data_IF_205756536661
#
_entry.id   IF_205756536661
#
_cell.length_a   1.000
_cell.length_b   1.000
_cell.length_c   1.000
_cell.angle_alpha   90.00
_cell.angle_beta   90.00
_cell.angle_gamma   90.00
#
_symmetry.space_group_name_H-M   'P 1'
#
loop_
_entity.id
_entity.type
_entity.pdbx_description
1 polymer ?
#
# COMPACT_ATOMS: atom_id res chain seq x y z
N UNK A 1 -4.98 18.08 12.34
CA UNK A 1 -4.27 16.90 12.42
C UNK A 1 -4.63 15.76 11.54
N UNK A 2 -3.90 15.59 10.11
CA UNK A 2 -4.04 14.09 9.57
C UNK A 2 -4.55 13.16 10.25
N UNK A 3 -5.67 12.56 10.49
CA UNK A 3 -6.65 11.50 10.78
C UNK A 3 -5.73 10.39 10.42
N UNK A 4 -5.04 10.26 8.92
CA UNK A 4 -4.84 8.90 8.45
C UNK A 4 -3.41 8.92 8.14
N UNK A 5 -2.61 7.51 8.48
CA UNK A 5 -1.28 6.95 8.01
C UNK A 5 -1.40 6.06 6.83
N UNK A 6 -0.45 5.77 6.07
CA UNK A 6 -0.39 5.24 5.31
C UNK A 6 0.84 3.95 5.00
N UNK A 7 0.38 2.93 4.87
CA UNK A 7 1.24 1.73 4.79
C UNK A 7 1.39 1.27 3.63
N UNK A 8 2.60 1.23 2.74
CA UNK A 8 2.25 0.53 1.83
C UNK A 8 3.08 -0.34 1.49
N UNK A 9 2.13 -1.51 0.90
CA UNK A 9 2.71 -3.01 0.97
C UNK A 9 3.64 -2.86 -0.57
N UNK A 10 4.95 -3.07 -0.86
CA UNK A 10 5.55 -2.70 -2.38
C UNK A 10 6.50 -4.81 -1.57
N UNK A 11 5.97 -5.64 -1.23
CA UNK A 11 5.96 -6.90 -0.78
C UNK A 11 6.03 -7.83 -1.90
N UNK A 12 5.24 -7.64 -2.81
CA UNK A 12 4.54 -8.21 -3.83
C UNK A 12 5.72 -8.69 -4.78
N UNK A 13 5.60 -10.38 -5.33
CA UNK A 13 6.93 -10.75 -5.97
C UNK A 13 5.25 -11.10 -7.42
N UNK A 14 5.45 -9.68 -8.55
CA UNK A 14 4.51 -10.13 -9.77
C UNK A 14 5.07 -10.88 -10.45
N UNK A 15 4.73 -11.94 -11.46
CA UNK A 15 5.26 -12.49 -12.33
C UNK A 15 6.01 -11.54 -13.93
N UNK A 16 6.19 -10.37 -13.38
CA UNK A 16 7.17 -9.52 -14.27
C UNK A 16 8.55 -9.81 -14.66
N UNK A 17 8.53 -11.47 -15.15
CA UNK A 17 10.03 -12.07 -15.63
C UNK A 17 11.15 -11.06 -15.75
N UNK A 18 11.80 -11.00 -16.63
CA UNK A 18 12.73 -10.10 -16.78
C UNK A 18 13.15 -8.63 -16.24
N UNK A 19 11.82 -8.45 -16.32
CA UNK A 19 11.60 -6.85 -15.78
C UNK A 19 12.38 -6.02 -14.49
N UNK A 20 11.78 -8.02 -13.29
CA UNK A 20 11.89 -7.17 -12.15
C UNK A 20 13.37 -7.77 -11.28
N UNK A 21 14.85 -8.66 -12.75
CA UNK A 21 15.36 -8.96 -12.31
C UNK A 21 16.76 -8.24 -11.04
N UNK A 22 16.19 -6.43 -11.63
CA UNK A 22 17.30 -6.62 -10.98
C UNK A 22 16.47 -5.11 -10.07
N UNK A 23 15.04 -4.87 -9.62
CA UNK A 23 14.44 -3.70 -9.44
C UNK A 23 13.34 -4.57 -9.02
N UNK A 24 12.35 -3.83 -7.98
CA UNK A 24 11.63 -4.29 -7.48
C UNK A 24 10.64 -3.84 -8.53
N UNK A 25 8.99 -3.93 -8.51
CA UNK A 25 8.03 -3.88 -9.19
C UNK A 25 7.68 -2.22 -8.95
N UNK A 26 7.80 -1.51 -7.90
CA UNK A 26 7.46 -0.83 -7.40
C UNK A 26 7.75 0.52 -8.08
N UNK A 27 9.59 0.14 -8.21
CA UNK A 27 10.56 0.50 -9.10
C UNK A 27 10.82 0.81 -10.65
N UNK A 28 9.20 -0.02 -11.13
CA UNK A 28 9.14 0.17 -12.72
C UNK A 28 9.21 1.17 -13.48
N UNK A 29 9.75 1.70 -14.32
CA UNK A 29 9.47 2.71 -14.87
C UNK A 29 7.81 2.42 -15.56
N UNK A 30 6.73 3.47 -15.64
CA UNK A 30 5.53 3.39 -16.21
C UNK A 30 5.17 5.30 -16.88
N UNK A 31 4.39 5.19 -17.78
CA UNK A 31 3.73 5.96 -18.05
C UNK A 31 4.86 6.95 -18.46
N UNK A 32 6.06 6.61 -19.42
CA UNK A 32 7.11 7.26 -19.87
C UNK A 32 7.92 7.89 -18.62
N UNK A 33 7.57 9.09 -17.86
CA UNK A 33 8.61 9.44 -16.82
C UNK A 33 8.38 8.99 -15.57
N UNK A 34 6.99 8.74 -15.48
CA UNK A 34 6.89 7.70 -13.80
C UNK A 34 7.39 6.71 -13.20
N UNK A 35 7.24 6.07 -12.10
CA UNK A 35 7.22 4.25 -11.77
C UNK A 35 6.15 4.55 -10.79
N UNK A 36 5.63 2.91 -10.87
CA UNK A 36 4.26 2.48 -10.67
C UNK A 36 4.15 3.32 -8.92
N UNK A 37 4.92 2.76 -8.31
CA UNK A 37 4.77 3.57 -6.79
C UNK A 37 4.39 5.04 -6.97
N UNK A 38 5.09 6.06 -7.76
CA UNK A 38 4.59 7.49 -7.99
C UNK A 38 3.11 7.79 -7.79
N UNK A 39 2.21 6.64 -8.35
CA UNK A 39 0.85 7.01 -8.23
C UNK A 39 0.34 6.96 -7.06
N UNK A 40 0.64 5.57 -6.50
CA UNK A 40 0.38 5.59 -4.98
C UNK A 40 0.78 6.68 -4.03
N UNK A 41 1.79 7.02 -4.71
CA UNK A 41 2.52 7.72 -3.03
C UNK A 41 1.74 9.30 -3.59
N UNK A 42 1.70 9.82 -5.07
CA UNK A 42 0.48 10.96 -5.38
C UNK A 42 -0.56 10.65 -4.96
N UNK A 43 -1.55 9.28 -4.61
CA UNK A 43 -2.89 9.31 -3.86
C UNK A 43 -2.96 9.40 -2.71
N UNK A 44 -1.78 8.99 -2.16
CA UNK A 44 -1.12 9.29 -0.90
C UNK A 44 -1.27 10.94 -0.49
N UNK A 45 -0.61 11.56 -1.05
CA UNK A 45 -0.80 12.84 -0.72
C UNK A 45 -1.16 13.81 -1.56
N UNK A 46 -2.23 13.46 -2.37
CA UNK A 46 -3.82 13.92 -2.59
C UNK A 46 -4.64 13.94 -1.46
N UNK A 47 -4.33 13.12 -0.70
CA UNK A 47 -5.62 12.32 0.68
C UNK A 47 -5.20 13.19 1.71
N UNK A 48 -4.15 14.53 1.49
CA UNK A 48 -3.70 14.85 2.88
C UNK A 48 -2.91 14.09 3.85
N UNK A 49 -2.33 13.18 3.44
CA UNK A 49 -1.87 12.05 4.48
C UNK A 49 0.16 12.32 4.28
N UNK A 50 0.24 12.42 5.11
CA UNK A 50 1.78 12.97 5.53
C UNK A 50 2.86 11.88 6.01
N UNK A 51 2.22 10.86 6.83
CA UNK A 51 2.80 9.96 7.23
C UNK A 51 2.88 8.54 6.48
N UNK A 52 3.94 8.32 6.01
CA UNK A 52 3.80 6.83 5.41
C UNK A 52 4.82 6.49 5.53
N UNK A 53 4.79 4.68 5.77
CA UNK A 53 5.85 3.85 5.53
C UNK A 53 5.73 2.49 4.15
N UNK A 54 6.55 2.73 3.46
CA UNK A 54 7.23 1.55 2.76
C UNK A 54 8.17 0.94 3.14
N UNK A 55 6.99 -0.65 2.55
CA UNK A 55 7.67 -1.90 3.05
C UNK A 55 8.26 -2.63 1.46
N UNK A 56 9.38 -2.20 1.45
CA UNK A 56 9.98 -3.01 0.04
C UNK A 56 10.47 -4.44 0.53
N UNK A 57 10.45 -5.41 -0.50
CA UNK A 57 11.20 -6.56 -0.52
C UNK A 57 12.48 -7.01 -1.44
N UNK A 58 13.13 -7.68 -1.31
CA UNK A 58 14.32 -8.20 -2.20
C UNK A 58 15.59 -6.66 -2.46
N UNK A 59 16.04 -6.31 -3.21
CA UNK A 59 16.26 -5.29 -4.20
C UNK A 59 15.88 -4.22 -4.34
N UNK A 60 15.90 -3.31 -3.12
CA UNK A 60 14.64 -1.90 -3.45
C UNK A 60 15.88 -1.14 -3.23
N UNK A 61 16.97 -1.15 -3.88
CA UNK A 61 17.60 0.10 -3.90
C UNK A 61 17.20 0.96 -4.85
N UNK A 62 17.00 0.79 -5.89
CA UNK A 62 16.32 1.68 -7.14
C UNK A 62 14.76 2.05 -7.01
N UNK A 63 14.01 2.06 -5.93
CA UNK A 63 12.91 2.06 -5.29
C UNK A 63 13.47 3.73 -4.40
N UNK A 64 15.01 3.46 -3.42
CA UNK A 64 15.13 4.19 -2.45
C UNK A 64 15.61 5.60 -3.06
N UNK A 65 16.29 4.93 -4.25
CA UNK A 65 16.98 6.01 -5.14
C UNK A 65 16.10 6.79 -6.03
N UNK A 66 15.15 6.25 -6.21
CA UNK A 66 13.94 7.25 -6.62
C UNK A 66 13.05 8.17 -6.32
N UNK A 67 12.65 7.44 -4.96
CA UNK A 67 12.14 8.00 -3.90
C UNK A 67 12.64 9.07 -3.29
N UNK A 68 14.12 8.72 -2.75
CA UNK A 68 14.92 9.86 -2.19
C UNK A 68 14.23 10.22 -0.44
N UNK A 69 14.23 11.80 -0.43
CA UNK A 69 13.79 11.26 0.72
C UNK A 69 12.14 11.93 0.40
N UNK A 70 11.42 11.95 -0.19
CA UNK A 70 10.24 12.41 -0.46
C UNK A 70 9.80 13.45 -0.73
N UNK A 71 10.43 14.34 -0.96
CA UNK A 71 10.07 16.19 -1.64
C UNK A 71 9.91 16.37 -2.50
N UNK A 72 9.21 15.57 -3.77
CA UNK A 72 8.33 15.20 -4.80
C UNK A 72 7.03 15.39 -4.24
N UNK A 73 6.28 14.45 -3.35
CA UNK A 73 5.27 14.50 -2.55
C UNK A 73 5.29 15.36 -1.28
N UNK A 74 6.03 16.18 -0.85
CA UNK A 74 5.98 17.06 0.34
C UNK A 74 5.86 15.85 1.27
N UNK A 75 6.85 15.36 1.20
CA UNK A 75 6.52 13.92 2.29
C UNK A 75 8.65 13.97 3.03
N UNK A 76 9.28 15.01 2.85
CA UNK A 76 10.12 15.62 3.39
C UNK A 76 9.62 16.22 4.28
N UNK A 77 9.63 15.89 5.56
CA UNK A 77 9.03 16.46 7.26
C UNK A 77 9.95 15.86 8.18
N UNK A 78 10.08 17.05 9.42
CA UNK A 78 10.59 16.39 10.43
C UNK A 78 9.71 15.91 11.23
N UNK A 79 8.23 16.12 11.56
CA UNK A 79 7.09 15.13 11.73
C UNK A 79 6.17 14.84 11.25
N UNK A 80 5.96 13.40 11.22
CA UNK A 80 6.13 12.51 9.88
C UNK A 80 6.62 12.13 8.82
N UNK A 81 6.15 11.93 7.53
CA UNK A 81 6.98 11.97 6.42
C UNK A 81 7.04 10.46 6.00
N UNK A 82 7.98 10.53 4.80
CA UNK A 82 7.99 9.02 4.36
C UNK A 82 9.15 7.95 4.84
N UNK A 83 9.05 6.75 5.38
CA UNK A 83 9.56 5.75 5.89
C UNK A 83 9.99 4.83 4.78
N UNK A 84 10.82 4.15 4.56
CA UNK A 84 11.32 2.87 4.04
C UNK A 84 11.50 2.36 5.24
N UNK A 85 11.01 0.83 5.36
CA UNK A 85 11.26 0.05 6.55
C UNK A 85 11.42 -1.35 5.69
N UNK A 86 12.59 -1.91 5.44
CA UNK A 86 12.99 -2.88 4.92
C UNK A 86 13.54 -4.29 5.51
N UNK A 87 13.10 -5.57 5.45
CA UNK A 87 13.27 -6.58 6.09
C UNK A 87 14.40 -6.53 6.85
N UNK A 88 13.77 -6.73 8.33
CA UNK A 88 15.52 -7.01 9.29
C UNK A 88 16.13 -8.49 8.83
N UNK A 89 15.00 -9.73 8.52
CA UNK A 89 15.07 -10.87 8.23
C UNK A 89 15.21 -11.53 6.62
N UNK A 90 15.95 -11.92 6.03
CA UNK A 90 15.56 -11.78 4.35
C UNK A 90 14.60 -12.93 4.10
N UNK A 91 14.02 -13.90 4.94
CA UNK A 91 12.88 -14.62 4.61
C UNK A 91 11.89 -14.33 4.37
N UNK A 92 11.40 -14.04 3.39
CA UNK A 92 10.07 -13.72 3.25
C UNK A 92 9.47 -14.44 1.88
N UNK A 93 8.24 -14.72 2.65
CA UNK A 93 7.95 -15.61 0.91
C UNK A 93 7.58 -14.36 0.39
N UNK A 94 7.63 -14.86 -1.18
CA UNK A 94 7.51 -14.34 -2.31
C UNK A 94 5.81 -14.33 -3.17
N UNK A 95 5.49 -13.03 -2.98
CA UNK A 95 4.09 -13.05 -3.34
C UNK A 95 2.61 -12.97 -2.06
N UNK A 96 2.92 -13.01 -0.84
CA UNK A 96 2.13 -12.95 -0.27
C UNK A 96 1.92 -11.34 0.09
N UNK A 97 1.21 -10.93 0.80
CA UNK A 97 1.02 -8.97 1.08
C UNK A 97 1.25 -9.39 2.53
N UNK A 98 1.97 -7.48 2.64
CA UNK A 98 2.77 -7.54 4.19
C UNK A 98 2.45 -8.36 5.12
N UNK A 99 2.97 -9.10 5.83
CA UNK A 99 2.70 -10.14 6.98
C UNK A 99 2.35 -9.10 8.90
N UNK A 100 1.83 -9.48 9.64
CA UNK A 100 1.96 -8.70 10.76
C UNK A 100 3.35 -8.68 11.12
N UNK A 101 3.93 -10.06 11.25
CA UNK A 101 5.37 -10.14 11.87
C UNK A 101 6.34 -9.45 11.19
N UNK A 102 6.24 -8.75 9.87
CA UNK A 102 6.85 -7.93 8.95
C UNK A 102 6.66 -6.58 9.50
N UNK A 103 5.19 -6.40 10.08
CA UNK A 103 5.10 -4.85 10.80
C UNK A 103 5.26 -5.01 12.22
N UNK A 104 5.88 -5.49 12.96
CA UNK A 104 6.49 -5.74 14.53
C UNK A 104 7.79 -5.76 14.45
N UNK A 105 8.39 -6.26 12.85
CA UNK A 105 9.86 -5.73 13.25
C UNK A 105 10.25 -3.90 13.50
N UNK A 106 9.26 -3.62 12.89
CA UNK A 106 9.15 -2.13 12.78
C UNK A 106 7.69 -1.76 13.92
N UNK A 107 7.38 -2.31 14.71
CA UNK A 107 6.62 -1.97 15.47
C UNK A 107 6.59 -0.42 16.18
N UNK A 108 7.67 0.03 16.57
CA UNK A 108 8.14 1.47 17.08
C UNK A 108 7.38 2.58 15.84
N UNK A 109 7.43 2.05 14.73
CA UNK A 109 6.61 3.43 13.78
C UNK A 109 5.47 3.51 13.86
N UNK A 110 4.55 2.44 14.19
CA UNK A 110 3.39 2.44 14.48
C UNK A 110 2.89 3.02 15.72
N UNK A 111 3.57 2.55 17.01
CA UNK A 111 3.41 3.40 18.24
C UNK A 111 3.11 4.94 18.55
N UNK A 112 4.30 5.41 17.80
CA UNK A 112 4.44 6.63 17.59
C UNK A 112 3.63 7.27 16.47
N UNK A 113 3.19 6.63 15.51
CA UNK A 113 2.41 7.23 15.06
C UNK A 113 1.12 7.81 15.43
N UNK A 114 0.99 9.54 15.54
CA UNK A 114 -0.25 10.07 16.17
C UNK A 114 -1.81 9.76 15.69
N UNK A 115 -1.67 9.45 14.44
CA UNK A 115 -2.91 9.36 13.42
C UNK A 115 -3.61 8.21 14.10
N UNK A 116 -5.06 8.29 14.03
CA UNK A 116 -6.07 7.31 14.57
C UNK A 116 -6.22 5.98 13.47
N UNK A 117 -6.13 6.62 12.62
CA UNK A 117 -6.34 5.40 11.75
C UNK A 117 -5.61 5.12 10.54
N UNK A 118 -5.63 4.07 9.47
CA UNK A 118 -4.46 3.99 8.66
C UNK A 118 -4.76 3.23 7.54
N UNK A 119 -4.50 3.62 6.49
CA UNK A 119 -4.67 3.11 5.61
C UNK A 119 -3.42 1.59 4.86
N UNK A 120 -3.54 0.60 4.78
CA UNK A 120 -2.53 -0.74 4.34
C UNK A 120 -3.14 -0.36 2.59
N UNK A 121 -1.87 -0.24 1.40
CA UNK A 121 -2.49 -0.34 0.50
C UNK A 121 -1.83 -0.75 -0.65
N UNK A 122 -1.49 -1.39 -2.10
CA UNK A 122 0.11 -2.11 -2.26
C UNK A 122 0.40 -1.46 -3.36
N UNK A 123 1.26 -1.07 -3.76
CA UNK A 123 2.34 -0.21 -4.18
C UNK A 123 2.19 -0.71 -6.18
N UNK A 124 1.66 -1.60 -6.45
CA UNK A 124 1.45 -1.92 -7.92
C UNK A 124 -0.18 -1.59 -8.44
N UNK A 125 -0.78 -0.58 -7.80
CA UNK A 125 -1.83 0.10 -8.37
C UNK A 125 -1.66 1.50 -8.94
N UNK A 126 -2.60 1.39 -10.67
CA UNK A 126 -2.20 2.39 -10.59
C UNK A 126 -3.44 3.01 -11.14
N UNK A 127 -4.22 3.74 -10.24
CA UNK A 127 -5.18 4.22 -10.14
C UNK A 127 -5.61 6.13 -9.65
N UNK A 128 -6.10 5.99 -9.39
CA UNK A 128 -7.13 7.80 -9.04
C UNK A 128 -8.01 7.79 -8.09
N UNK A 129 -7.37 7.60 -6.40
CA UNK A 129 -8.07 7.36 -5.09
C UNK A 129 -8.19 8.60 -4.38
N UNK A 130 -9.03 8.99 -3.96
CA UNK A 130 -8.67 9.77 -2.36
C UNK A 130 -8.84 8.91 -1.36
N UNK A 131 -8.07 8.45 -0.68
CA UNK A 131 -8.45 8.02 0.79
C UNK A 131 -9.17 8.61 2.05
N UNK A 132 -9.21 9.95 1.55
CA UNK A 132 -10.22 10.24 2.85
C UNK A 132 -11.28 10.30 2.69
N UNK A 133 -12.28 10.25 1.07
CA UNK A 133 -13.55 9.45 1.17
C UNK A 133 -13.49 8.03 1.41
N UNK A 134 -12.48 7.42 1.57
CA UNK A 134 -12.58 5.54 1.91
C UNK A 134 -12.78 5.51 3.51
N UNK A 135 -12.06 6.48 3.82
CA UNK A 135 -12.09 7.11 5.68
C UNK A 135 -13.08 7.59 5.99
N UNK A 136 -13.96 8.27 5.27
CA UNK A 136 -15.49 9.48 5.68
C UNK A 136 -16.12 7.69 5.29
N UNK A 137 -16.14 7.05 4.40
CA UNK A 137 -17.00 5.88 4.16
C UNK A 137 -16.93 4.39 5.63
N UNK A 138 -15.65 4.17 5.46
CA UNK A 138 -15.25 3.63 6.78
C UNK A 138 -16.05 3.85 7.94
N UNK A 139 -15.89 5.31 8.59
CA UNK A 139 -16.21 5.97 9.68
C UNK A 139 -18.34 5.68 9.81
N UNK A 140 -18.65 6.21 8.33
CA UNK A 140 -20.15 5.82 8.01
C UNK A 140 -20.48 4.54 8.34
N UNK A 141 -19.84 3.43 8.19
CA UNK A 141 -19.92 2.04 8.42
C UNK A 141 -19.72 1.82 9.55
N UNK A 142 -19.46 2.52 10.27
CA UNK A 142 -18.83 1.80 11.73
C UNK A 142 -18.47 0.64 11.78
N UNK A 143 -17.26 0.88 10.73
CA UNK A 143 -16.77 -0.67 9.96
C UNK A 143 -15.55 -1.11 11.26
N UNK A 144 -15.05 -1.88 11.47
CA UNK A 144 -13.44 -2.61 11.57
C UNK A 144 -12.29 -2.29 10.92
N UNK A 145 -13.28 -3.04 9.66
CA UNK A 145 -12.33 -3.10 8.17
C UNK A 145 -13.18 -2.82 7.27
N UNK A 146 -12.51 -1.42 6.54
CA UNK A 146 -12.89 -1.57 5.19
C UNK A 146 -11.94 -1.74 4.16
N UNK A 147 -12.30 -2.59 3.10
CA UNK A 147 -11.50 -3.23 2.08
C UNK A 147 -12.08 -2.81 0.77
N UNK A 148 -11.06 -2.45 -0.20
CA UNK A 148 -11.36 -1.64 -1.30
C UNK A 148 -11.73 -2.33 -2.57
N UNK A 149 -12.91 -2.19 -3.10
CA UNK A 149 -12.41 -3.17 -4.42
C UNK A 149 -13.09 -2.08 -5.45
N UNK A 150 -12.53 -2.67 -6.86
CA UNK A 150 -12.77 -1.79 -8.47
C UNK A 150 -13.15 -3.45 -9.05
N UNK A 151 -14.82 -3.22 -9.50
CA UNK A 151 -15.77 -4.03 -9.66
C UNK A 151 -15.67 -5.31 -8.71
N UNK A 152 -15.20 -5.98 -9.04
CA UNK A 152 -15.10 -7.68 -8.66
C UNK A 152 -13.76 -7.68 -7.85
N UNK A 153 -12.74 -7.31 -8.67
CA UNK A 153 -11.44 -7.48 -8.08
C UNK A 153 -10.55 -6.44 -6.92
N UNK A 154 -10.30 -7.52 -5.62
CA UNK A 154 -10.13 -6.82 -4.65
C UNK A 154 -8.53 -6.52 -4.54
N UNK A 155 -8.49 -4.84 -4.48
CA UNK A 155 -7.00 -4.17 -4.69
C UNK A 155 -6.21 -4.08 -3.75
N UNK A 156 -6.49 -5.16 -2.66
CA UNK A 156 -5.21 -5.58 -1.64
C UNK A 156 -5.23 -4.09 -0.76
N UNK A 157 -6.38 -3.59 -0.64
CA UNK A 157 -6.46 -2.07 -0.10
C UNK A 157 -7.30 -1.92 1.25
N UNK A 158 -6.78 -1.87 2.40
CA UNK A 158 -7.57 -1.23 3.75
C UNK A 158 -7.64 -0.66 4.31
N UNK A 159 -8.74 0.29 5.02
CA UNK A 159 -8.88 0.90 6.12
C UNK A 159 -9.35 0.34 7.43
N UNK A 160 -8.43 0.39 8.78
CA UNK A 160 -9.24 0.15 9.71
C UNK A 160 -8.45 1.01 11.44
N UNK A 161 -9.04 1.13 12.14
CA UNK A 161 -8.01 1.69 12.95
C UNK A 161 -7.04 1.46 13.64
N UNK A 162 -5.81 2.40 14.17
CA UNK A 162 -4.46 2.15 14.05
C UNK A 162 -4.49 0.97 15.44
N UNK A 163 -5.20 1.26 15.95
CA UNK A 163 -5.60 0.22 17.56
C UNK A 163 -5.38 -0.98 17.12
N UNK A 164 -6.78 -1.77 16.37
CA UNK A 164 -7.05 -2.54 15.78
C UNK A 164 -6.10 -3.04 14.73
N UNK A 165 -5.15 -2.42 13.85
CA UNK A 165 -4.32 -2.85 13.44
C UNK A 165 -2.64 -3.57 14.48
N UNK A 166 -2.43 -2.23 15.50
CA UNK A 166 -1.71 -2.77 16.52
C UNK A 166 -2.24 -4.08 17.38
N UNK A 167 -3.22 -4.16 17.95
CA UNK A 167 -3.49 -5.69 18.31
C UNK A 167 -3.27 -6.94 17.63
N UNK A 168 -3.46 -7.02 15.97
CA UNK A 168 -3.13 -7.76 15.28
C UNK A 168 -1.30 -7.85 15.03
N UNK A 169 -0.81 -6.75 14.82
CA UNK A 169 1.10 -6.93 14.78
C UNK A 169 1.20 -7.50 16.45
N UNK A 170 1.02 -7.46 17.40
CA UNK A 170 1.31 -7.69 18.75
C UNK A 170 1.14 -9.04 19.29
N UNK A 171 0.54 -9.58 18.83
CA UNK A 171 -0.53 -10.70 18.62
C UNK A 171 -0.14 -11.47 17.15
N UNK A 172 0.93 -11.24 16.79
CA UNK A 172 1.42 -12.21 15.19
C UNK A 172 1.61 -13.25 15.34
N UNK A 173 2.44 -14.33 16.61
CA UNK A 173 2.76 -15.21 16.84
C UNK A 173 1.78 -16.26 17.50
N UNK A 174 0.71 -15.90 17.59
CA UNK A 174 -0.72 -16.34 18.36
C UNK A 174 -1.84 -15.93 17.49
N UNK A 175 -1.76 -15.29 16.56
CA UNK A 175 -2.62 -15.26 15.58
C UNK A 175 -2.84 -16.29 14.33
N UNK A 176 -3.96 -16.86 14.21
CA UNK A 176 -3.96 -18.29 12.99
C UNK A 176 -4.20 -16.82 11.88
N UNK A 177 -3.94 -15.62 11.73
CA UNK A 177 -4.01 -14.53 10.42
C UNK A 177 -3.32 -14.25 10.08
N UNK A 178 -2.00 -13.98 9.04
CA UNK A 178 -0.80 -13.87 8.87
C UNK A 178 -0.92 -12.12 8.47
N UNK A 179 -1.67 -11.85 7.46
CA UNK A 179 -2.10 -10.73 6.75
C UNK A 179 -3.78 -10.15 6.51
N UNK A 180 -3.71 -9.11 6.50
CA UNK A 180 -5.00 -7.98 6.84
C UNK A 180 -5.90 -9.26 5.76
N UNK A 181 -5.49 -9.70 4.82
CA UNK A 181 -6.26 -10.64 3.73
C UNK A 181 -6.64 -11.65 4.76
N UNK A 182 -6.39 -12.04 5.52
CA UNK A 182 -6.41 -13.30 5.90
C UNK A 182 -7.41 -12.93 6.49
N UNK A 183 -7.37 -11.90 8.14
CA UNK A 183 -8.43 -11.42 8.80
C UNK A 183 -9.49 -11.35 8.00
N UNK A 184 -9.70 -10.25 6.74
CA UNK A 184 -10.97 -10.08 5.96
C UNK A 184 -11.87 -11.41 5.90
N UNK A 185 -11.00 -12.34 5.55
CA UNK A 185 -11.48 -13.16 4.75
C UNK A 185 -12.13 -14.15 6.01
N UNK A 186 -11.63 -14.65 6.90
CA UNK A 186 -11.39 -15.30 8.24
C UNK A 186 -11.98 -15.10 9.50
N UNK A 187 -11.65 -13.91 9.57
CA UNK A 187 -12.12 -13.37 11.26
C UNK A 187 -13.67 -13.32 11.80
N UNK A 188 -13.72 -14.07 12.84
CA UNK A 188 -14.85 -14.22 13.18
C UNK A 188 -15.87 -13.00 13.78
N UNK A 189 -16.52 -12.05 14.24
CA UNK A 189 -17.43 -11.12 14.13
C UNK A 189 -16.86 -9.67 14.00
N UNK A 190 -15.96 -9.45 13.10
CA UNK A 190 -15.14 -8.53 12.52
C UNK A 190 -16.46 -7.81 11.22
N UNK A 191 -16.74 -6.71 11.92
CA UNK A 191 -17.75 -5.53 10.88
C UNK A 191 -17.07 -5.28 9.79
N UNK A 192 -17.09 -6.44 8.58
CA UNK A 192 -16.54 -5.63 7.68
C UNK A 192 -17.43 -4.78 6.28
N UNK A 193 -16.93 -3.33 5.74
CA UNK A 193 -17.14 -2.98 4.60
C UNK A 193 -16.72 -2.91 3.26
N UNK A 194 -17.23 -2.96 2.58
CA UNK A 194 -17.17 -2.44 0.77
C UNK A 194 -16.71 -1.68 0.20
N UNK A 195 -15.87 -0.71 0.26
CA UNK A 195 -15.60 0.68 -0.67
C UNK A 195 -15.62 -0.03 -2.07
N UNK A 196 -16.28 0.60 -2.93
CA UNK A 196 -16.51 0.22 -4.83
C UNK A 196 -15.95 1.58 -5.26
N UNK A 197 -14.43 1.47 -5.73
CA UNK A 197 -13.80 2.40 -6.19
C UNK A 197 -14.46 2.19 -7.91
N UNK A 198 -14.61 4.02 -8.33
CA UNK A 198 -15.42 3.72 -9.41
C UNK A 198 -14.38 4.24 -10.52
N UNK A 199 -13.02 4.80 -9.95
CA UNK A 199 -12.27 5.33 -11.17
C UNK A 199 -11.26 4.73 -11.79
N UNK A 200 -11.01 5.41 -12.51
CA UNK A 200 -9.57 4.52 -13.19
C UNK A 200 -8.60 3.76 -12.26
N UNK A 201 -8.65 2.48 -12.92
CA UNK A 201 -7.95 1.46 -11.86
C UNK A 201 -6.86 0.55 -12.58
N UNK A 202 -6.09 -0.15 -12.75
CA UNK A 202 -5.61 -0.76 -13.10
C UNK A 202 -4.08 -1.82 -11.76
N UNK A 203 -4.40 -2.60 -12.05
CA UNK A 203 -3.82 -3.93 -11.50
C UNK A 203 -2.56 -4.11 -11.97
N UNK A 204 -0.71 -4.02 -11.74
CA UNK A 204 -0.36 -4.72 -12.41
C UNK A 204 0.82 -5.83 -11.85
N UNK A 205 -0.15 -7.20 -12.34
CA UNK A 205 0.05 -8.78 -12.09
C UNK A 205 1.36 -9.50 -12.88
N UNK A 206 1.11 -9.18 -13.97
CA UNK A 206 1.92 -9.90 -14.69
C UNK A 206 2.53 -8.97 -16.54
N UNK A 207 3.41 -9.26 -17.04
CA UNK A 207 4.53 -8.43 -17.86
C UNK A 207 3.36 -8.27 -18.97
N UNK A 208 2.34 -8.63 -19.39
CA UNK A 208 1.29 -8.19 -20.60
C UNK A 208 0.44 -7.62 -19.68
N UNK A 209 -0.11 -7.06 -18.88
CA UNK A 209 -0.75 -6.17 -17.84
C UNK A 209 -0.33 -4.89 -17.77
N UNK A 210 1.46 -5.20 -17.05
CA UNK A 210 2.52 -4.05 -17.20
C UNK A 210 2.66 -3.36 -18.89
N UNK A 211 2.44 -4.26 -19.46
CA UNK A 211 2.87 -3.49 -21.00
C UNK A 211 1.21 -2.87 -21.53
N UNK A 212 0.10 -3.34 -21.76
CA UNK A 212 -1.35 -2.86 -21.76
C UNK A 212 -1.34 -1.49 -21.57
N UNK A 213 -1.40 -1.84 -19.90
CA UNK A 213 -1.52 -0.68 -18.95
C UNK A 213 -0.48 0.53 -19.49
N UNK A 214 0.50 0.14 -19.73
CA UNK A 214 1.51 1.73 -20.17
C UNK A 214 1.03 2.46 -21.65
N UNK A 215 0.62 1.09 -22.57
CA UNK A 215 0.30 1.75 -23.48
C UNK A 215 -1.02 2.57 -23.39
N UNK A 216 -2.18 2.59 -22.77
CA UNK A 216 -3.27 2.89 -22.40
C UNK A 216 -2.58 4.10 -21.83
N UNK A 217 -2.17 4.12 -20.79
CA UNK A 217 -1.54 5.67 -20.23
C UNK A 217 -0.53 6.69 -21.05
N UNK A 218 -0.22 6.26 -22.31
CA UNK A 218 0.76 6.75 -23.23
C UNK A 218 -0.55 7.31 -24.10
N UNK A 219 -1.59 6.75 -24.70
CA UNK A 219 -3.04 7.29 -25.30
C UNK A 219 -3.96 8.69 -24.59
N UNK A 220 -3.50 8.23 -23.43
CA UNK A 220 -4.45 10.04 -22.28
C UNK A 220 -3.57 10.41 -22.46
N UNK A 221 -1.99 10.79 -22.81
CA UNK A 221 -1.45 11.68 -22.87
C UNK A 221 -1.42 12.68 -24.15
N UNK A 222 -2.19 11.93 -25.48
CA UNK A 222 -1.99 12.39 -26.47
C UNK A 222 -3.56 13.47 -26.90
N UNK A 223 -4.38 13.23 -25.95
CA UNK A 223 -5.79 14.09 -26.11
C UNK A 223 -5.78 15.66 -25.71
#
# INVERSE_FOLDING_TARGET
MAKLFAVVDATFKENLDQLTLHRMPGALPFGGKFRLIDFTLSNIRNSDITNVAIFPYGNYRSLQDHIGSGKKWDLDRRTDGLFILPPKNLYIIPGEMITFQRMYEHIEYFKRSSQEYVVVTAANIVWNIHFEQVLNYHKKKEADITEVLYENIRLKTYVLSKQLLLEYIETYDTLEYRTLADVVKNAPNLKRAIYRHSGYTRTITDAFNFLKSNLDMLSFSNG
#
